data_IF_247413038806
#
_entry.id   IF_247413038806
#
_cell.length_a   1.000
_cell.length_b   1.000
_cell.length_c   1.000
_cell.angle_alpha   90.00
_cell.angle_beta   90.00
_cell.angle_gamma   90.00
#
_symmetry.space_group_name_H-M   'P 1'
#
loop_
_entity.id
_entity.type
_entity.pdbx_description
1 polymer ?
#
# COMPACT_ATOMS: atom_id res chain seq x y z
N UNK A 1 8.14 -43.01 -3.66
CA UNK A 1 9.30 -42.22 -4.00
C UNK A 1 8.82 -40.77 -4.34
N UNK A 2 9.35 -39.83 -3.18
CA UNK A 2 8.50 -38.54 -3.67
C UNK A 2 9.86 -37.34 -4.00
N UNK A 3 9.50 -36.96 -5.38
CA UNK A 3 10.64 -36.12 -6.17
C UNK A 3 11.21 -34.91 -5.25
N UNK A 4 12.08 -35.00 -4.62
CA UNK A 4 12.52 -33.45 -3.96
C UNK A 4 12.32 -32.51 -5.08
N UNK A 5 11.77 -31.21 -5.02
CA UNK A 5 11.74 -29.87 -5.93
C UNK A 5 12.85 -29.56 -5.24
N UNK A 6 13.98 -29.59 -6.00
CA UNK A 6 15.02 -28.49 -5.38
C UNK A 6 14.75 -27.09 -6.08
N UNK A 7 14.92 -26.02 -6.03
CA UNK A 7 14.23 -24.77 -6.97
C UNK A 7 15.77 -24.44 -7.60
N UNK A 8 15.30 -24.14 -8.56
CA UNK A 8 16.69 -23.83 -10.01
C UNK A 8 17.09 -22.58 -9.60
N UNK A 9 18.17 -23.14 -9.07
CA UNK A 9 19.48 -22.20 -8.94
C UNK A 9 19.75 -21.22 -9.96
N UNK A 10 18.72 -20.64 -10.78
CA UNK A 10 18.85 -19.70 -12.03
C UNK A 10 18.95 -18.34 -10.90
N UNK A 11 19.78 -17.98 -10.38
CA UNK A 11 20.05 -16.50 -9.47
C UNK A 11 19.89 -15.75 -10.91
N UNK A 12 18.52 -14.98 -10.61
CA UNK A 12 18.24 -14.38 -11.10
C UNK A 12 19.17 -12.72 -11.01
N UNK A 13 20.14 -12.13 -12.08
CA UNK A 13 20.81 -11.14 -12.50
C UNK A 13 20.23 -9.78 -12.39
N UNK A 14 20.12 -8.89 -11.50
CA UNK A 14 19.44 -7.89 -11.40
C UNK A 14 19.92 -6.68 -12.23
N UNK A 15 21.28 -7.13 -12.43
CA UNK A 15 22.07 -5.94 -13.29
C UNK A 15 21.99 -6.06 -14.68
N UNK A 16 21.80 -7.43 -15.30
CA UNK A 16 21.02 -7.52 -16.72
C UNK A 16 19.55 -7.59 -16.71
N UNK A 17 18.75 -7.52 -15.69
CA UNK A 17 17.33 -6.88 -15.93
C UNK A 17 17.06 -5.49 -15.98
N UNK A 18 18.19 -4.55 -15.02
CA UNK A 18 18.61 -3.19 -15.08
C UNK A 18 18.70 -2.37 -16.25
N UNK A 19 19.79 -3.31 -16.87
CA UNK A 19 20.05 -3.02 -18.41
C UNK A 19 19.20 -2.83 -19.26
N UNK A 20 18.65 -3.85 -19.60
CA UNK A 20 17.63 -4.90 -20.58
C UNK A 20 16.35 -3.61 -20.34
N UNK A 21 15.85 -2.92 -18.89
CA UNK A 21 14.92 -2.26 -18.89
C UNK A 21 15.59 -0.67 -19.41
N UNK A 22 16.52 -0.51 -19.06
CA UNK A 22 16.77 1.12 -19.82
C UNK A 22 17.19 1.43 -21.15
N UNK A 23 17.41 0.11 -21.71
CA UNK A 23 17.61 -0.18 -23.04
C UNK A 23 16.07 0.01 -24.01
N UNK A 24 15.24 -0.61 -22.97
CA UNK A 24 13.56 -0.90 -24.24
C UNK A 24 12.94 0.84 -23.32
N UNK A 25 13.47 1.19 -22.44
CA UNK A 25 12.91 2.23 -22.37
C UNK A 25 13.69 3.66 -23.10
N UNK A 26 14.46 3.17 -23.68
CA UNK A 26 15.80 3.86 -24.49
C UNK A 26 16.80 4.89 -23.55
N UNK A 27 16.47 4.76 -22.23
CA UNK A 27 17.27 6.04 -21.42
C UNK A 27 18.83 5.40 -21.47
N UNK A 28 19.61 6.50 -20.86
CA UNK A 28 20.76 6.66 -20.68
C UNK A 28 21.10 6.71 -20.01
N UNK A 29 22.16 6.50 -18.98
CA UNK A 29 22.96 5.83 -17.90
C UNK A 29 22.88 7.06 -16.86
N UNK A 30 22.99 8.52 -17.59
CA UNK A 30 22.82 9.82 -16.88
C UNK A 30 21.27 10.29 -16.73
N UNK A 31 20.26 9.56 -17.55
CA UNK A 31 18.98 9.93 -17.42
C UNK A 31 18.48 8.87 -16.27
N UNK A 32 19.39 7.71 -16.16
CA UNK A 32 18.71 6.99 -14.91
C UNK A 32 19.47 7.77 -13.56
N UNK A 33 20.61 7.92 -13.82
CA UNK A 33 21.52 8.55 -12.77
C UNK A 33 20.46 9.64 -11.91
N UNK A 34 19.63 10.35 -13.16
CA UNK A 34 19.26 11.56 -12.97
C UNK A 34 17.79 11.25 -12.23
N UNK A 35 17.04 10.27 -12.55
CA UNK A 35 15.36 9.60 -11.95
C UNK A 35 16.09 9.42 -10.73
N UNK A 36 16.93 8.49 -10.34
CA UNK A 36 17.53 7.74 -8.95
C UNK A 36 17.81 8.28 -8.25
N UNK A 37 18.89 9.53 -8.78
CA UNK A 37 19.86 10.12 -7.80
C UNK A 37 21.09 9.33 -7.49
N UNK A 38 21.20 7.65 -8.51
CA UNK A 38 22.52 6.95 -8.15
C UNK A 38 23.56 7.10 -8.96
N UNK A 39 24.89 7.24 -9.13
CA UNK A 39 25.81 8.12 -9.64
C UNK A 39 25.85 6.83 -10.68
N UNK A 40 25.87 7.41 -12.48
CA UNK A 40 26.07 6.59 -13.46
C UNK A 40 27.54 5.50 -13.92
N UNK A 41 28.31 5.66 -12.98
CA UNK A 41 29.24 5.10 -12.68
C UNK A 41 28.85 3.80 -11.57
N UNK A 42 28.02 4.03 -10.60
CA UNK A 42 27.14 2.77 -9.71
C UNK A 42 26.66 2.35 -11.01
N UNK A 43 25.57 2.91 -11.62
CA UNK A 43 24.53 2.02 -12.07
C UNK A 43 25.05 1.39 -13.40
N UNK A 44 26.35 1.59 -13.94
CA UNK A 44 27.12 0.83 -14.60
C UNK A 44 27.85 -0.11 -14.13
N UNK A 45 28.33 -0.29 -12.92
CA UNK A 45 28.64 -1.70 -11.99
C UNK A 45 27.50 -2.43 -11.80
N UNK A 46 26.47 -1.35 -11.50
CA UNK A 46 25.17 -2.71 -11.50
C UNK A 46 24.88 -3.58 -12.67
N UNK A 47 24.86 -3.18 -13.50
CA UNK A 47 24.46 -3.30 -14.60
C UNK A 47 25.51 -4.15 -15.91
N UNK A 48 26.45 -4.49 -14.84
CA UNK A 48 27.51 -5.36 -14.90
C UNK A 48 27.26 -6.74 -14.22
N UNK A 49 26.73 -6.37 -12.98
CA UNK A 49 27.18 -7.31 -11.84
C UNK A 49 28.47 -7.18 -11.11
N UNK A 50 28.79 -5.77 -11.39
CA UNK A 50 30.24 -5.68 -10.15
C UNK A 50 30.32 -5.46 -9.30
N UNK A 51 28.92 -5.00 -8.57
CA UNK A 51 28.51 -4.26 -7.45
C UNK A 51 26.75 -5.18 -6.70
N UNK A 52 26.78 -5.80 -6.12
CA UNK A 52 25.54 -5.96 -5.30
C UNK A 52 24.46 -4.97 -5.14
N UNK A 53 23.29 -5.04 -5.74
CA UNK A 53 22.26 -4.50 -4.98
C UNK A 53 21.79 -3.90 -3.55
N UNK A 54 22.00 -3.24 -2.71
CA UNK A 54 21.68 -3.13 -1.31
C UNK A 54 20.10 -2.85 -1.57
N UNK A 55 19.53 -3.02 -0.94
CA UNK A 55 17.88 -2.33 -0.18
C UNK A 55 18.13 -0.60 -0.76
N UNK A 56 18.61 0.03 -0.35
CA UNK A 56 18.54 1.42 -0.54
C UNK A 56 18.47 1.57 -2.27
N UNK A 57 19.73 0.89 -2.97
CA UNK A 57 19.55 0.78 -4.21
C UNK A 57 18.31 0.78 -5.12
N UNK A 58 18.00 -0.67 -4.20
CA UNK A 58 16.51 -1.26 -4.94
C UNK A 58 15.58 -0.43 -4.91
N UNK A 59 14.95 0.58 -3.64
CA UNK A 59 14.04 1.30 -3.42
C UNK A 59 14.45 2.57 -4.34
N UNK A 60 15.69 3.04 -4.38
CA UNK A 60 16.09 4.32 -5.37
C UNK A 60 15.69 4.08 -6.97
N UNK A 61 16.20 2.73 -7.38
CA UNK A 61 15.82 2.39 -8.53
C UNK A 61 14.30 1.92 -8.90
N UNK A 62 13.18 1.85 -7.97
CA UNK A 62 12.09 1.56 -7.82
C UNK A 62 11.57 2.78 -8.04
N UNK A 63 11.59 3.46 -6.94
CA UNK A 63 10.90 4.89 -6.75
C UNK A 63 11.12 6.00 -8.03
N UNK A 64 12.73 6.40 -8.61
CA UNK A 64 13.40 6.94 -9.29
C UNK A 64 12.63 6.72 -11.16
N UNK A 65 12.28 5.16 -11.30
CA UNK A 65 12.42 4.70 -12.55
C UNK A 65 10.32 4.61 -12.57
N UNK A 66 10.01 4.52 -11.26
CA UNK A 66 8.61 4.22 -11.49
C UNK A 66 8.64 2.59 -11.46
N UNK A 67 9.53 1.60 -11.44
CA UNK A 67 9.51 -0.36 -11.51
C UNK A 67 8.77 -0.99 -10.01
N UNK A 68 8.20 -1.84 -10.41
CA UNK A 68 8.41 -2.61 -9.26
C UNK A 68 9.70 -3.09 -9.03
N UNK A 69 10.35 -3.50 -7.52
CA UNK A 69 11.32 -4.07 -7.69
C UNK A 69 11.33 -5.53 -7.78
N UNK A 70 10.36 -6.00 -8.00
CA UNK A 70 10.10 -8.01 -8.32
C UNK A 70 10.72 -7.80 -9.86
N UNK A 71 11.03 -6.46 -10.87
CA UNK A 71 10.84 -6.66 -12.48
C UNK A 71 12.36 -6.39 -12.24
N UNK A 72 13.65 -6.20 -11.68
CA UNK A 72 14.55 -6.23 -11.71
C UNK A 72 15.01 -8.14 -11.34
N UNK A 73 14.14 -8.73 -10.43
CA UNK A 73 14.44 -10.29 -10.58
C UNK A 73 13.77 -10.91 -10.94
N UNK A 74 12.74 -11.00 -12.02
CA UNK A 74 12.50 -11.69 -12.84
C UNK A 74 13.63 -11.64 -14.04
N UNK A 75 14.10 -12.76 -14.68
CA UNK A 75 15.12 -13.10 -15.64
C UNK A 75 15.03 -12.39 -17.07
N UNK A 76 15.21 -11.93 -17.53
CA UNK A 76 15.58 -11.65 -19.06
C UNK A 76 15.22 -12.85 -19.67
N UNK A 77 14.34 -13.87 -19.51
CA UNK A 77 14.05 -14.88 -20.17
C UNK A 77 13.17 -14.38 -21.20
N UNK A 78 13.41 -13.69 -22.37
CA UNK A 78 12.58 -13.75 -23.91
C UNK A 78 11.49 -13.82 -23.88
N UNK A 79 10.51 -14.00 -23.01
CA UNK A 79 9.66 -13.46 -23.54
C UNK A 79 9.15 -12.01 -23.13
N UNK A 80 9.32 -11.09 -24.07
CA UNK A 80 8.23 -9.53 -23.37
C UNK A 80 7.06 -10.16 -23.35
N UNK A 81 6.70 -9.46 -21.65
CA UNK A 81 5.82 -9.61 -21.59
C UNK A 81 4.45 -8.61 -21.95
N UNK A 82 3.67 -9.23 -22.89
CA UNK A 82 2.63 -8.84 -23.80
C UNK A 82 1.88 -8.32 -22.55
N UNK A 83 1.54 -6.85 -22.73
CA UNK A 83 1.10 -6.20 -21.80
C UNK A 83 -0.91 -6.94 -21.89
N UNK A 84 -0.81 -7.79 -21.13
CA UNK A 84 -1.42 -8.95 -21.48
C UNK A 84 -1.41 -10.46 -20.09
N UNK A 85 -2.55 -10.34 -19.50
CA UNK A 85 -2.52 -11.19 -18.65
C UNK A 85 -1.05 -12.50 -17.85
N UNK A 86 -0.96 -12.22 -16.80
CA UNK A 86 0.10 -13.05 -15.80
C UNK A 86 0.27 -13.99 -15.15
N UNK A 87 -1.87 -14.36 -15.40
CA UNK A 87 -2.21 -15.79 -15.22
C UNK A 87 -2.33 -15.84 -13.10
N UNK A 88 -2.08 -14.70 -12.72
CA UNK A 88 -2.37 -14.21 -11.49
C UNK A 88 -3.72 -14.76 -10.84
N UNK A 89 -4.00 -15.15 -10.08
CA UNK A 89 -5.08 -15.24 -9.49
C UNK A 89 -5.50 -15.67 -7.59
N UNK A 90 -6.05 -15.08 -7.01
CA UNK A 90 -6.42 -15.53 -5.74
C UNK A 90 -7.84 -16.16 -5.23
N UNK A 91 -7.91 -16.79 -4.75
CA UNK A 91 -9.48 -17.21 -4.41
C UNK A 91 -9.16 -17.67 -2.47
N UNK A 92 -10.17 -16.46 -2.45
CA UNK A 92 -10.29 -16.40 -0.94
C UNK A 92 -12.18 -16.90 -0.45
N UNK A 93 -11.78 -17.50 -0.20
CA UNK A 93 -13.30 -18.36 0.82
C UNK A 93 -13.75 -16.97 1.92
N UNK A 94 -15.28 -17.31 1.88
CA UNK A 94 -15.86 -16.41 3.03
C UNK A 94 -15.57 -16.69 4.11
N UNK A 95 -14.96 -15.30 4.50
CA UNK A 95 -14.56 -15.09 5.96
C UNK A 95 -12.67 -15.43 6.15
N UNK A 96 -12.20 -15.54 5.07
CA UNK A 96 -10.76 -15.76 5.03
C UNK A 96 -10.31 -14.50 4.31
N UNK A 97 -8.68 -14.15 4.61
CA UNK A 97 -8.21 -12.87 3.84
C UNK A 97 -7.48 -12.37 5.20
N UNK A 98 -6.17 -11.36 4.77
CA UNK A 98 -5.92 -10.23 6.16
C UNK A 98 -6.92 -9.93 6.92
N UNK A 99 -7.13 -9.99 8.35
CA UNK A 99 -8.25 -9.19 8.84
C UNK A 99 -7.41 -7.92 9.60
N UNK A 100 -7.36 -7.07 9.46
CA UNK A 100 -7.11 -5.39 10.42
C UNK A 100 -8.32 -5.07 11.26
N UNK A 101 -8.14 -5.18 12.57
CA UNK A 101 -9.33 -4.37 13.42
C UNK A 101 -8.76 -2.76 13.98
N UNK A 102 -9.69 -2.04 13.51
CA UNK A 102 -9.33 -0.79 13.92
C UNK A 102 -10.58 -0.38 14.90
N UNK A 103 -10.62 0.97 16.04
CA UNK A 103 -12.04 1.41 16.71
C UNK A 103 -12.94 1.53 15.79
N UNK A 104 -13.08 1.61 14.09
CA UNK A 104 -14.27 2.17 13.17
C UNK A 104 -14.56 1.00 12.38
N UNK A 105 -13.24 0.24 12.36
CA UNK A 105 -13.83 -0.88 11.22
C UNK A 105 -13.32 -1.93 11.75
N UNK A 106 -13.85 -3.21 11.15
CA UNK A 106 -13.10 -4.50 10.89
C UNK A 106 -12.83 -4.62 9.61
N UNK A 107 -11.75 -4.14 9.02
CA UNK A 107 -11.09 -4.58 7.57
C UNK A 107 -10.82 -5.90 7.62
N UNK A 108 -11.07 -6.38 6.27
CA UNK A 108 -10.47 -7.75 5.49
C UNK A 108 -9.94 -7.48 4.13
N UNK A 109 -8.72 -7.75 4.10
CA UNK A 109 -8.12 -7.71 2.59
C UNK A 109 -7.74 -9.16 1.98
N UNK A 110 -9.01 -9.62 1.07
CA UNK A 110 -8.86 -10.40 0.46
C UNK A 110 -7.59 -10.01 -0.87
N UNK A 111 -6.93 -11.79 -1.15
CA UNK A 111 -6.14 -11.70 -1.89
C UNK A 111 -4.74 -10.99 -1.64
N UNK A 112 -4.36 -11.10 0.25
CA UNK A 112 -3.36 -9.85 0.62
C UNK A 112 -1.87 -11.01 0.15
N UNK A 113 -1.87 -12.10 -0.53
CA UNK A 113 -0.96 -12.60 -0.84
C UNK A 113 -0.38 -12.14 -2.64
N UNK A 114 -1.04 -11.12 -3.26
CA UNK A 114 -0.90 -10.72 -4.47
C UNK A 114 0.10 -9.18 -3.96
N UNK A 115 1.27 -9.94 -4.70
CA UNK A 115 1.81 -8.26 -4.55
C UNK A 115 1.41 -7.22 -5.93
N UNK A 116 1.96 -6.00 -5.65
CA UNK A 116 1.34 -5.00 -6.87
C UNK A 116 0.13 -5.14 -7.44
N UNK A 117 -1.00 -5.28 -6.74
CA UNK A 117 -2.28 -5.22 -7.16
C UNK A 117 -2.69 -3.67 -7.64
N UNK A 118 -3.31 -3.57 -9.04
CA UNK A 118 -3.96 -2.03 -9.13
C UNK A 118 -4.98 -1.84 -8.17
N UNK A 119 -5.79 -2.93 -8.20
CA UNK A 119 -6.83 -2.79 -7.29
C UNK A 119 -6.80 -3.45 -5.67
N UNK A 120 -6.99 -2.78 -4.78
CA UNK A 120 -7.13 -3.88 -3.51
C UNK A 120 -8.47 -3.40 -3.00
N UNK A 121 -9.05 -4.51 -2.87
CA UNK A 121 -10.12 -4.91 -2.50
C UNK A 121 -10.38 -5.01 -1.22
N UNK A 122 -11.03 -4.28 -0.41
CA UNK A 122 -11.22 -4.74 1.33
C UNK A 122 -12.82 -4.88 1.40
N UNK A 123 -13.06 -5.39 2.33
CA UNK A 123 -14.31 -5.61 3.06
C UNK A 123 -14.61 -4.54 4.44
N UNK A 124 -15.08 -4.02 4.57
CA UNK A 124 -15.28 -3.50 5.91
C UNK A 124 -16.65 -3.47 6.44
N UNK A 125 -16.34 -3.91 7.98
CA UNK A 125 -17.34 -4.12 8.63
C UNK A 125 -17.78 -3.08 9.64
N UNK A 126 -18.44 -1.69 9.79
CA UNK A 126 -18.63 -0.80 10.13
C UNK A 126 -19.05 -0.86 11.62
N UNK A 127 -18.44 0.12 12.66
CA UNK A 127 -18.14 0.17 13.80
C UNK A 127 -19.15 1.36 14.49
N UNK A 128 -18.27 2.22 14.09
CA UNK A 128 -18.85 3.42 14.41
C UNK A 128 -20.34 3.99 13.82
N UNK A 129 -21.06 4.69 14.76
CA UNK A 129 -22.69 4.77 14.85
C UNK A 129 -23.22 6.16 14.39
N UNK A 130 -22.01 7.14 14.55
CA UNK A 130 -22.14 8.58 14.55
C UNK A 130 -20.33 9.26 14.06
N UNK A 131 -20.39 10.45 13.84
CA UNK A 131 -19.47 11.32 13.43
C UNK A 131 -18.53 11.82 14.61
N UNK A 132 -19.03 11.44 15.68
CA UNK A 132 -18.13 11.61 17.41
C UNK A 132 -17.69 10.68 17.28
N UNK A 133 -18.02 9.21 17.28
CA UNK A 133 -17.54 8.18 17.26
C UNK A 133 -16.57 8.10 16.55
N UNK A 134 -16.87 7.83 15.42
CA UNK A 134 -15.64 7.99 14.40
C UNK A 134 -14.37 8.36 14.66
N UNK A 135 -14.60 10.24 15.05
CA UNK A 135 -13.38 10.85 15.25
C UNK A 135 -12.66 12.00 13.81
N UNK A 136 -11.66 11.54 13.71
CA UNK A 136 -11.06 12.42 12.58
C UNK A 136 -11.48 11.15 11.04
N UNK A 137 -11.61 12.43 10.14
CA UNK A 137 -11.93 11.54 8.74
C UNK A 137 -10.77 11.33 8.38
N UNK A 138 -10.71 10.38 7.75
CA UNK A 138 -9.62 9.55 7.21
C UNK A 138 -9.59 9.89 5.49
N UNK A 139 -8.00 9.73 4.92
CA UNK A 139 -7.78 10.08 3.47
C UNK A 139 -6.62 8.66 3.30
N UNK A 140 -6.94 9.42 1.98
CA UNK A 140 -5.55 8.12 1.18
C UNK A 140 -5.51 8.27 -0.27
N UNK A 141 -4.09 8.22 -1.12
CA UNK A 141 -4.37 8.66 -2.49
C UNK A 141 -5.03 8.11 -3.02
N UNK A 142 -4.81 8.41 -4.12
CA UNK A 142 -6.49 7.32 -5.79
C UNK A 142 -7.50 7.35 -5.30
N UNK A 143 -8.42 6.37 -5.88
CA UNK A 143 -9.61 6.30 -5.90
C UNK A 143 -10.36 5.44 -5.24
N UNK A 144 -11.41 5.94 -5.18
CA UNK A 144 -12.51 4.23 -4.39
C UNK A 144 -13.33 4.23 -5.17
N UNK A 145 -13.99 2.89 -5.19
CA UNK A 145 -15.26 2.53 -5.26
C UNK A 145 -16.16 1.72 -3.97
N UNK A 146 -17.13 2.17 -3.92
CA UNK A 146 -17.77 1.57 -2.71
C UNK A 146 -18.88 1.01 -3.20
N UNK A 147 -19.26 -0.53 -2.59
CA UNK A 147 -20.71 -0.97 -2.70
C UNK A 147 -20.82 -1.44 -1.23
N UNK A 148 -22.04 -1.23 -0.96
CA UNK A 148 -22.92 -1.42 0.39
C UNK A 148 -22.92 -2.68 0.41
N UNK A 149 -22.74 -3.80 0.83
CA UNK A 149 -23.22 -5.56 0.75
C UNK A 149 -24.24 -5.77 1.82
N UNK A 150 -24.30 -4.78 2.88
CA UNK A 150 -25.60 -5.24 4.46
C UNK A 150 -25.87 -4.19 4.52
N UNK A 151 -27.19 -3.55 5.39
CA UNK A 151 -27.55 -2.88 5.94
C UNK A 151 -27.06 -1.28 5.19
N UNK A 152 -27.11 0.04 6.11
CA UNK A 152 -27.64 1.01 5.37
C UNK A 152 -26.56 1.68 6.09
N UNK A 153 -25.54 3.06 5.21
CA UNK A 153 -24.37 3.20 5.53
C UNK A 153 -24.83 4.76 4.77
N UNK A 154 -23.93 5.66 6.02
CA UNK A 154 -23.61 7.00 6.01
C UNK A 154 -22.37 7.53 5.58
N UNK A 155 -22.04 8.03 4.38
CA UNK A 155 -20.73 8.57 4.20
C UNK A 155 -21.03 9.87 3.82
N UNK A 156 -19.92 10.36 4.88
CA UNK A 156 -19.67 11.62 5.14
C UNK A 156 -18.23 11.93 4.68
N UNK A 157 -17.99 13.00 4.02
CA UNK A 157 -16.81 13.61 2.97
C UNK A 157 -16.54 14.67 3.46
N UNK A 158 -15.28 15.34 2.85
CA UNK A 158 -14.71 16.83 3.53
C UNK A 158 -15.18 17.72 2.53
N UNK A 159 -15.99 17.54 1.37
CA UNK A 159 -16.52 18.40 0.40
C UNK A 159 -17.89 18.53 -0.32
N UNK A 160 -18.65 17.25 0.71
CA UNK A 160 -20.38 17.08 0.02
C UNK A 160 -20.74 16.94 1.44
N UNK A 161 -22.30 16.96 1.13
CA UNK A 161 -23.03 16.59 2.35
C UNK A 161 -23.14 15.25 2.46
N UNK A 162 -23.75 14.44 3.90
CA UNK A 162 -23.58 13.08 3.81
C UNK A 162 -24.71 12.83 3.02
N UNK A 163 -24.40 11.60 2.57
CA UNK A 163 -24.84 10.97 1.43
C UNK A 163 -25.53 8.98 2.55
N UNK A 164 -26.69 8.86 2.32
CA UNK A 164 -27.16 7.60 2.94
C UNK A 164 -27.32 6.54 1.77
N UNK A 165 -26.26 5.37 2.11
CA UNK A 165 -26.48 4.03 0.93
C UNK A 165 -27.24 3.13 1.33
N UNK A 166 -27.93 2.03 0.84
CA UNK A 166 -28.76 0.92 1.01
C UNK A 166 -27.72 -0.32 0.30
N UNK A 167 -27.74 -1.36 1.17
CA UNK A 167 -27.32 -2.64 0.62
C UNK A 167 -28.06 -2.75 -1.12
N UNK A 168 -26.85 -2.54 -2.06
CA UNK A 168 -26.96 -2.61 -3.46
C UNK A 168 -26.60 -0.92 -3.92
N UNK A 169 -26.38 -0.07 -2.85
CA UNK A 169 -26.16 1.04 -3.65
C UNK A 169 -24.64 1.15 -3.73
N UNK A 170 -23.91 2.13 -4.15
CA UNK A 170 -22.59 2.28 -4.69
C UNK A 170 -22.44 3.83 -5.16
N UNK A 171 -20.78 3.82 -4.29
CA UNK A 171 -20.69 5.32 -4.99
C UNK A 171 -19.10 5.29 -5.52
N UNK A 172 -18.96 6.49 -6.35
CA UNK A 172 -17.04 6.14 -6.50
C UNK A 172 -16.61 7.45 -6.69
N UNK A 173 -15.25 8.04 -5.94
CA UNK A 173 -14.84 9.42 -5.43
C UNK A 173 -13.75 9.13 -5.14
N UNK A 174 -12.83 10.74 -5.40
CA UNK A 174 -11.70 10.71 -5.05
C UNK A 174 -11.42 10.41 -3.81
N UNK A 175 -10.61 9.28 -3.56
CA UNK A 175 -10.14 8.93 -1.67
C UNK A 175 -9.24 9.65 -1.42
N UNK A 176 -8.53 10.90 -2.10
CA UNK A 176 -7.59 11.72 -1.29
C UNK A 176 -8.95 13.10 -0.32
N UNK A 177 -9.87 12.98 -0.64
CA UNK A 177 -10.73 13.37 0.35
C UNK A 177 -11.43 13.22 1.09
N UNK A 178 -10.61 13.64 2.34
CA UNK A 178 -11.29 12.82 3.55
C UNK A 178 -12.90 12.48 3.74
N UNK A 179 -12.80 11.24 4.46
CA UNK A 179 -13.94 10.74 4.42
C UNK A 179 -13.87 9.89 5.49
N UNK A 180 -15.63 9.29 6.03
CA UNK A 180 -15.71 8.01 7.39
C UNK A 180 -16.66 7.45 6.82
N UNK A 181 -17.24 6.01 6.94
CA UNK A 181 -18.09 5.43 6.48
C UNK A 181 -18.97 5.18 7.98
N UNK A 182 -20.17 5.27 8.32
CA UNK A 182 -21.18 5.36 9.65
C UNK A 182 -22.36 4.34 9.38
N UNK A 183 -22.41 3.59 10.51
CA UNK A 183 -23.30 2.37 10.47
C UNK A 183 -24.35 3.43 10.69
N UNK A 184 -25.49 3.44 9.75
CA UNK A 184 -26.79 3.68 9.72
C UNK A 184 -28.41 2.93 10.32
N UNK A 185 -27.86 2.06 9.99
CA UNK A 185 -28.92 1.31 10.66
C UNK A 185 -28.48 0.00 11.78
N UNK A 186 -29.45 -0.48 12.15
CA UNK A 186 -29.19 -1.56 13.16
C UNK A 186 -28.40 -2.69 12.76
N UNK A 187 -27.98 -3.72 13.34
CA UNK A 187 -27.32 -4.71 12.85
C UNK A 187 -25.87 -4.66 12.14
N UNK A 188 -25.86 -5.42 10.98
CA UNK A 188 -24.20 -5.74 10.59
C UNK A 188 -24.36 -4.37 9.25
N UNK A 189 -23.18 -3.52 9.34
CA UNK A 189 -23.59 -2.40 8.06
C UNK A 189 -21.88 -2.94 7.66
N UNK A 190 -21.58 -3.31 6.16
CA UNK A 190 -21.13 -3.88 5.48
C UNK A 190 -20.94 -2.79 4.35
N UNK A 191 -19.05 -3.10 3.38
CA UNK A 191 -19.33 -2.68 2.58
C UNK A 191 -18.05 -2.75 1.86
N UNK A 192 -18.33 -3.32 0.51
CA UNK A 192 -16.55 -3.77 -0.29
C UNK A 192 -16.28 -2.38 -1.02
N UNK A 193 -15.00 -2.32 -0.31
CA UNK A 193 -14.71 -0.93 -1.16
C UNK A 193 -13.03 -1.49 -2.08
N UNK A 194 -12.88 -1.04 -3.53
CA UNK A 194 -11.89 -1.03 -4.10
C UNK A 194 -11.49 0.46 -4.35
N UNK A 195 -9.94 0.24 -3.68
CA UNK A 195 -8.55 1.00 -3.60
C UNK A 195 -7.82 1.09 -4.79
N UNK A 196 -7.55 1.95 -5.37
CA UNK A 196 -6.38 2.37 -6.26
C UNK A 196 -5.03 2.66 -5.31
N UNK A 197 -5.14 3.05 -4.08
CA UNK A 197 -3.76 3.25 -3.37
C UNK A 197 -3.10 2.18 -3.01
N UNK A 198 -1.84 2.02 -2.57
CA UNK A 198 -1.13 0.80 -2.05
C UNK A 198 -1.47 0.70 -0.73
N UNK A 199 -1.49 -0.62 -0.58
CA UNK A 199 -2.16 -1.36 0.53
C UNK A 199 -1.70 -0.63 2.11
N UNK A 200 -0.30 -0.85 1.71
CA UNK A 200 0.26 -0.03 3.35
C UNK A 200 -0.12 1.34 3.55
N UNK A 201 -0.28 1.92 2.70
CA UNK A 201 -0.66 3.12 2.64
C UNK A 201 -2.44 3.11 3.22
N UNK A 202 -3.23 2.42 2.99
CA UNK A 202 -4.57 2.06 3.31
C UNK A 202 -4.62 1.72 4.93
N UNK A 203 -3.75 0.69 5.07
CA UNK A 203 -3.70 0.43 6.24
C UNK A 203 -2.80 1.71 7.15
N UNK A 204 -2.48 2.25 6.83
CA UNK A 204 -1.92 3.72 7.60
C UNK A 204 -2.60 4.51 7.63
N UNK A 205 -3.18 4.73 6.29
CA UNK A 205 -4.93 5.66 6.97
C UNK A 205 -5.89 5.48 7.98
N UNK A 206 -5.77 4.11 8.28
CA UNK A 206 -6.84 3.40 9.08
C UNK A 206 -6.32 3.18 10.51
N UNK A 207 -5.60 3.13 11.13
CA UNK A 207 -4.66 2.79 12.19
C UNK A 207 -4.48 4.33 12.40
N UNK A 208 -4.54 4.30 13.67
CA UNK A 208 -4.58 6.04 15.07
C UNK A 208 -3.02 5.73 14.97
N UNK A 209 -2.50 7.30 14.72
CA UNK A 209 -0.96 6.89 15.04
C UNK A 209 -0.57 6.87 17.12
N UNK A 210 0.00 5.77 16.85
CA UNK A 210 0.36 5.53 18.47
C UNK A 210 0.86 6.29 19.33
N UNK A 211 0.40 6.66 20.40
CA UNK A 211 0.92 7.63 21.05
C UNK A 211 1.94 8.45 21.18
N UNK A 212 2.59 9.10 20.33
CA UNK A 212 4.01 9.52 20.59
C UNK A 212 4.18 10.24 22.43
N UNK A 213 4.09 9.10 23.15
CA UNK A 213 4.42 9.70 24.39
C UNK A 213 5.60 11.06 24.34
N UNK A 214 5.29 12.09 24.97
CA UNK A 214 6.37 13.20 24.64
C UNK A 214 7.10 12.87 25.54
N UNK A 215 8.21 12.94 25.57
CA UNK A 215 9.29 12.97 26.79
C UNK A 215 9.10 13.51 28.15
N UNK A 216 8.70 13.56 29.09
CA UNK A 216 8.36 14.00 30.29
C UNK A 216 9.57 14.92 30.45
N UNK A 217 9.39 16.33 30.44
CA UNK A 217 9.93 17.45 31.13
C UNK A 217 10.83 17.02 32.66
N UNK A 218 12.05 16.44 32.46
CA UNK A 218 13.00 16.39 34.07
C UNK A 218 12.50 17.20 34.94
N UNK A 219 12.17 16.87 36.18
CA UNK A 219 11.93 17.75 37.44
C UNK A 219 13.28 19.33 37.72
N UNK A 220 13.45 20.43 36.99
CA UNK A 220 13.60 21.68 36.90
C UNK A 220 14.33 21.42 38.47
N UNK A 221 15.83 20.68 38.99
CA UNK A 221 16.44 20.90 40.20
C UNK A 221 16.51 21.98 40.46
N UNK A 222 15.59 22.44 41.71
CA UNK A 222 15.96 23.69 42.27
C UNK A 222 17.04 24.18 43.22
N UNK A 223 18.07 24.91 42.85
CA UNK A 223 19.26 26.00 42.93
C UNK A 223 18.65 26.23 44.55
N UNK A 224 19.42 25.52 45.79
CA UNK A 224 18.94 26.26 46.82
C UNK A 224 20.11 27.16 46.74
N UNK A 225 19.79 28.47 46.88
CA UNK A 225 20.96 29.88 47.20
C UNK A 225 21.26 29.60 48.88
N UNK A 226 22.69 29.43 48.82
CA UNK A 226 23.23 29.85 50.08
C UNK A 226 23.73 30.98 50.58
N UNK A 227 22.74 31.76 51.24
CA UNK A 227 23.44 32.84 51.67
C UNK A 227 23.90 32.55 52.87
N UNK A 228 25.37 33.28 53.13
CA UNK A 228 26.12 33.40 54.17
C UNK A 228 27.17 34.37 54.01
#
# INVERSE_FOLDING_TARGET
>A
MAKQFLPDKSLAKPGAALKALRRQHGWTLAEVSQRTGLPASTLSKIENDKISLSFDKLARLSSGLQIDIAALFHGVNGENPQPGVNGRRSIVRAGEGKAIETKNYSHRYPASELLNKKIIPIVAELHARSLEEFGELVHHPGEEYAFVLEGEVELHTSLYAPVRLKAGDSIYFDSGMAHAYIAASEGPCRVLSLCTAPETQLIAANVEPAEVKRPQKAPSSGRKGRRG
#
